data_IF_317189700775
#
_entry.id   IF_317189700775
#
_cell.length_a   1.000
_cell.length_b   1.000
_cell.length_c   1.000
_cell.angle_alpha   90.00
_cell.angle_beta   90.00
_cell.angle_gamma   90.00
#
_symmetry.space_group_name_H-M   'P 1'
#
loop_
_entity.id
_entity.type
_entity.pdbx_description
1 polymer ?
#
# COMPACT_ATOMS: atom_id res chain seq x y z
N UNK A 1 24.46 -20.64 13.79
CA UNK A 1 23.22 -21.22 14.91
C UNK A 1 22.25 -22.17 14.63
N UNK A 2 22.10 -23.29 14.96
CA UNK A 2 21.35 -24.57 15.09
C UNK A 2 20.32 -24.93 15.61
N UNK A 3 19.26 -24.68 15.69
CA UNK A 3 17.73 -24.93 16.56
C UNK A 3 17.00 -26.07 15.91
N UNK A 4 16.26 -27.06 16.91
CA UNK A 4 15.75 -28.35 16.52
C UNK A 4 14.36 -28.34 17.11
N UNK A 5 13.22 -28.26 16.15
CA UNK A 5 12.28 -28.14 16.66
C UNK A 5 11.47 -26.62 17.13
N UNK A 6 11.88 -25.79 16.95
CA UNK A 6 11.43 -24.30 17.08
C UNK A 6 10.28 -24.19 17.73
N UNK A 7 9.30 -23.81 18.77
CA UNK A 7 8.08 -23.16 18.72
C UNK A 7 7.75 -22.08 19.02
N UNK A 8 7.12 -21.16 18.34
CA UNK A 8 6.66 -19.76 19.31
C UNK A 8 6.57 -20.10 20.29
N UNK A 9 7.27 -18.96 21.26
CA UNK A 9 7.21 -18.82 22.71
C UNK A 9 5.62 -18.54 23.80
N UNK A 10 5.01 -17.94 22.45
CA UNK A 10 3.57 -17.35 23.04
C UNK A 10 2.43 -18.19 22.89
N UNK A 11 3.12 -19.29 21.85
CA UNK A 11 1.97 -20.50 22.01
C UNK A 11 1.86 -21.34 22.60
N UNK A 12 0.20 -21.26 23.51
CA UNK A 12 0.04 -21.92 24.31
C UNK A 12 0.05 -23.51 24.32
N UNK A 13 0.74 -24.59 24.30
CA UNK A 13 0.66 -26.16 24.30
C UNK A 13 -0.47 -26.56 24.39
N UNK A 14 -1.41 -25.87 25.35
CA UNK A 14 -2.73 -26.01 25.73
C UNK A 14 -3.82 -25.71 24.44
N UNK A 15 -4.14 -24.92 23.54
CA UNK A 15 -4.85 -24.28 22.95
C UNK A 15 -3.98 -24.83 21.59
N UNK A 16 -3.55 -25.53 21.39
CA UNK A 16 -3.18 -26.36 19.72
C UNK A 16 -1.98 -26.59 19.65
N UNK A 17 -1.81 -27.59 18.58
CA UNK A 17 -0.15 -27.94 18.30
C UNK A 17 0.24 -26.24 17.14
N UNK A 18 1.62 -26.32 17.98
CA UNK A 18 2.46 -25.36 16.97
C UNK A 18 3.13 -26.15 16.02
N UNK A 19 3.25 -25.51 15.10
CA UNK A 19 4.15 -26.57 13.87
C UNK A 19 5.43 -25.96 14.08
N UNK A 20 6.27 -27.09 14.59
CA UNK A 20 7.60 -26.77 14.81
C UNK A 20 8.78 -26.82 13.93
N UNK A 21 9.70 -25.96 13.94
CA UNK A 21 10.82 -25.50 13.09
C UNK A 21 11.99 -26.00 13.19
N UNK A 22 12.79 -26.43 12.11
CA UNK A 22 14.41 -26.20 12.43
C UNK A 22 15.15 -25.59 11.82
N UNK A 23 16.10 -24.49 12.20
CA UNK A 23 16.22 -23.54 11.76
C UNK A 23 18.17 -23.91 11.98
N UNK A 24 18.35 -24.33 10.41
CA UNK A 24 20.44 -24.21 10.63
C UNK A 24 20.84 -23.14 9.72
N UNK A 25 21.37 -22.22 10.28
CA UNK A 25 21.62 -21.36 10.05
C UNK A 25 22.94 -21.12 10.06
N UNK A 26 23.76 -20.78 8.68
CA UNK A 26 25.16 -20.85 8.49
C UNK A 26 25.48 -19.21 7.85
N UNK A 27 24.27 -18.74 7.10
CA UNK A 27 24.53 -17.21 6.67
C UNK A 27 23.21 -16.88 6.72
N UNK A 28 23.29 -15.11 5.98
CA UNK A 28 22.03 -14.47 6.11
C UNK A 28 20.87 -15.52 4.98
N UNK A 29 19.61 -15.73 5.76
CA UNK A 29 18.78 -16.38 4.82
C UNK A 29 17.76 -15.15 4.09
N UNK A 30 17.54 -15.63 2.73
CA UNK A 30 16.29 -14.52 1.78
C UNK A 30 15.27 -15.43 1.96
N UNK A 31 14.07 -15.07 3.05
CA UNK A 31 12.92 -15.90 3.19
C UNK A 31 11.79 -15.03 2.62
N UNK A 32 10.86 -16.24 1.89
CA UNK A 32 10.00 -15.91 1.47
C UNK A 32 8.63 -16.88 1.88
N UNK A 33 7.42 -16.36 1.25
CA UNK A 33 6.37 -17.07 1.66
C UNK A 33 5.08 -16.10 1.67
N UNK A 34 4.23 -16.63 1.60
CA UNK A 34 2.44 -16.16 1.44
C UNK A 34 2.37 -15.21 2.98
N UNK A 35 1.77 -14.34 2.75
CA UNK A 35 1.25 -13.14 4.14
C UNK A 35 0.21 -14.75 4.46
N UNK A 36 0.51 -14.49 6.17
CA UNK A 36 -0.19 -15.28 7.17
C UNK A 36 0.25 -16.97 6.94
N UNK A 37 1.75 -17.14 6.46
CA UNK A 37 2.46 -18.33 6.41
C UNK A 37 3.43 -18.48 7.18
N UNK A 38 3.45 -17.72 8.44
CA UNK A 38 4.23 -17.47 9.61
C UNK A 38 5.77 -17.07 9.50
N UNK A 39 6.02 -16.40 8.28
CA UNK A 39 7.47 -15.49 8.35
C UNK A 39 7.22 -14.85 9.72
N UNK A 40 7.18 -13.66 10.40
CA UNK A 40 6.87 -13.08 11.21
C UNK A 40 7.00 -14.13 12.19
N UNK A 41 6.64 -15.19 12.35
CA UNK A 41 6.21 -15.82 13.41
C UNK A 41 7.38 -16.66 13.26
N UNK A 42 8.09 -16.54 12.98
CA UNK A 42 9.50 -17.61 12.99
C UNK A 42 10.62 -16.46 13.12
N UNK A 43 10.35 -15.44 12.74
CA UNK A 43 11.32 -14.25 13.14
C UNK A 43 11.70 -14.34 14.42
N UNK A 44 10.14 -13.67 14.79
CA UNK A 44 9.95 -13.18 16.68
C UNK A 44 10.66 -14.68 17.21
N UNK A 45 9.84 -15.79 16.83
CA UNK A 45 10.96 -17.05 17.25
C UNK A 45 12.18 -17.34 17.49
N UNK A 46 12.63 -17.34 16.50
CA UNK A 46 14.19 -17.04 16.49
C UNK A 46 15.30 -16.03 17.50
N UNK A 47 14.22 -14.90 17.23
CA UNK A 47 15.06 -13.56 18.09
C UNK A 47 14.52 -14.32 19.64
N UNK A 48 13.58 -14.59 19.88
CA UNK A 48 13.40 -15.03 21.24
C UNK A 48 14.19 -16.21 21.50
N UNK A 49 14.55 -16.85 21.12
CA UNK A 49 15.19 -18.15 20.93
C UNK A 49 16.61 -17.60 21.91
N UNK A 50 17.45 -16.76 20.85
CA UNK A 50 18.78 -16.49 20.73
C UNK A 50 18.57 -15.63 22.34
N UNK A 51 17.90 -14.72 22.56
CA UNK A 51 17.69 -13.82 23.68
C UNK A 51 18.11 -14.69 24.90
N UNK A 52 16.76 -15.92 24.94
CA UNK A 52 16.90 -16.83 25.59
C UNK A 52 18.18 -17.39 26.30
N UNK A 53 18.82 -18.10 24.71
CA UNK A 53 20.08 -18.72 25.17
C UNK A 53 21.19 -17.97 25.76
N UNK A 54 21.15 -16.68 25.01
CA UNK A 54 22.30 -15.88 25.72
C UNK A 54 22.65 -15.75 27.14
N UNK A 55 20.72 -15.52 27.40
CA UNK A 55 20.90 -15.24 29.14
C UNK A 55 20.67 -16.75 29.79
N UNK A 56 21.26 -17.43 28.93
CA UNK A 56 21.54 -18.85 29.70
C UNK A 56 19.82 -19.49 30.48
N UNK A 57 18.94 -19.27 29.88
CA UNK A 57 17.66 -19.78 29.83
C UNK A 57 17.45 -20.93 29.14
N UNK A 58 16.86 -21.73 29.64
CA UNK A 58 15.97 -22.73 28.49
C UNK A 58 15.58 -22.14 27.17
N UNK A 59 15.82 -22.50 25.90
CA UNK A 59 15.04 -22.34 25.01
C UNK A 59 13.88 -23.28 24.41
N UNK A 60 12.69 -22.77 23.70
CA UNK A 60 11.46 -23.24 23.11
C UNK A 60 12.05 -24.34 21.96
N UNK A 61 12.52 -24.97 22.32
CA UNK A 61 12.86 -25.93 21.02
C UNK A 61 13.51 -27.76 21.62
N UNK A 62 13.52 -28.25 20.93
CA UNK A 62 14.07 -29.75 21.10
C UNK A 62 15.54 -29.84 21.50
N UNK A 63 16.36 -28.86 20.96
CA UNK A 63 18.06 -28.61 21.07
C UNK A 63 18.10 -27.39 20.32
N UNK A 64 18.94 -26.25 20.76
CA UNK A 64 19.65 -25.34 19.90
C UNK A 64 20.74 -24.93 20.32
N UNK A 65 21.71 -24.60 19.84
CA UNK A 65 22.99 -24.48 19.59
C UNK A 65 23.09 -22.80 19.26
N UNK A 66 23.18 -21.87 20.23
CA UNK A 66 23.17 -20.14 19.80
C UNK A 66 24.85 -19.78 19.74
N UNK A 67 25.30 -19.13 18.98
CA UNK A 67 26.15 -18.70 18.98
C UNK A 67 26.27 -17.20 20.03
N UNK A 68 27.59 -16.72 20.49
CA UNK A 68 27.19 -15.40 21.21
C UNK A 68 27.67 -14.04 20.43
N UNK A 69 26.04 -13.68 20.37
CA UNK A 69 25.97 -12.53 19.53
C UNK A 69 26.88 -11.26 20.25
N UNK A 70 27.36 -10.35 18.77
CA UNK A 70 27.07 -8.98 20.17
C UNK A 70 26.15 -8.16 19.77
N UNK A 71 25.17 -8.20 18.81
CA UNK A 71 23.86 -7.55 18.94
C UNK A 71 22.94 -8.69 18.30
N UNK A 72 21.60 -8.08 18.75
CA UNK A 72 20.43 -8.62 18.13
C UNK A 72 19.61 -7.50 17.93
N UNK A 73 19.38 -7.59 16.54
CA UNK A 73 18.37 -6.56 15.41
C UNK A 73 17.32 -7.06 14.91
N UNK A 74 16.19 -6.62 15.66
CA UNK A 74 14.88 -6.83 15.43
C UNK A 74 14.07 -5.96 14.24
N UNK A 75 13.79 -5.47 13.22
CA UNK A 75 13.03 -4.79 12.49
C UNK A 75 11.76 -5.44 12.37
N UNK A 76 10.50 -4.94 12.90
CA UNK A 76 9.08 -5.19 12.47
C UNK A 76 8.51 -4.03 11.80
N UNK A 77 7.30 -4.43 10.93
CA UNK A 77 6.59 -2.96 10.64
C UNK A 77 6.76 -1.66 11.40
N UNK A 78 7.07 -0.75 10.45
CA UNK A 78 7.34 0.28 11.21
C UNK A 78 5.62 0.87 11.14
N UNK A 79 5.33 1.60 12.28
CA UNK A 79 4.29 2.53 11.61
C UNK A 79 4.61 3.60 11.87
N UNK A 80 3.53 4.83 10.75
CA UNK A 80 3.54 5.79 11.06
C UNK A 80 4.04 6.50 12.31
N UNK A 81 4.99 7.62 12.33
CA UNK A 81 5.01 8.71 13.35
C UNK A 81 4.31 10.03 13.09
N UNK A 82 3.18 10.24 13.36
CA UNK A 82 2.80 11.44 13.02
C UNK A 82 3.53 12.67 13.99
N UNK A 83 3.83 12.06 15.22
CA UNK A 83 4.49 12.98 15.99
C UNK A 83 5.63 13.47 15.26
N UNK A 84 6.58 12.98 14.50
CA UNK A 84 7.96 13.38 14.54
C UNK A 84 7.73 13.72 13.03
N UNK A 85 6.39 14.21 12.74
CA UNK A 85 6.26 14.29 11.07
C UNK A 85 6.99 13.75 9.81
N UNK A 86 7.76 12.64 10.35
CA UNK A 86 8.03 11.25 9.38
C UNK A 86 7.24 10.08 8.90
N UNK A 87 7.40 9.98 7.33
CA UNK A 87 6.81 8.48 6.97
C UNK A 87 7.14 7.50 7.25
N UNK A 88 6.14 6.78 7.60
CA UNK A 88 6.57 5.35 7.78
C UNK A 88 7.72 4.56 6.79
N UNK A 89 7.90 4.72 5.56
CA UNK A 89 9.06 4.94 5.13
C UNK A 89 10.19 5.58 5.65
N UNK A 90 10.39 6.61 5.72
CA UNK A 90 11.67 7.19 6.46
C UNK A 90 11.64 6.82 7.66
N UNK A 91 10.58 6.56 8.82
CA UNK A 91 11.18 5.88 10.23
C UNK A 91 12.13 4.62 9.45
N UNK A 92 11.03 3.73 8.67
CA UNK A 92 11.79 2.10 8.18
C UNK A 92 13.54 2.33 7.44
N UNK A 93 13.48 3.19 6.50
CA UNK A 93 15.18 4.00 6.32
C UNK A 93 15.93 4.14 7.62
N UNK A 94 15.62 4.78 8.37
CA UNK A 94 16.16 5.42 9.89
C UNK A 94 17.05 4.20 10.57
N UNK A 95 15.32 3.23 10.73
CA UNK A 95 15.65 1.87 11.47
C UNK A 95 16.91 1.08 10.79
N UNK A 96 16.31 1.20 9.63
CA UNK A 96 17.39 -0.32 8.55
C UNK A 96 18.67 0.69 8.56
N UNK A 97 19.30 2.01 8.47
CA UNK A 97 20.66 2.29 8.64
C UNK A 97 21.57 2.05 9.85
N UNK A 98 20.65 2.08 10.94
CA UNK A 98 20.50 2.10 12.08
C UNK A 98 21.55 0.48 12.41
N UNK A 99 20.41 -0.36 11.87
CA UNK A 99 20.20 -2.05 11.60
C UNK A 99 21.96 -1.89 10.96
N UNK A 100 22.17 -1.57 9.88
CA UNK A 100 23.70 -1.44 8.88
C UNK A 100 24.61 -0.84 9.76
N UNK A 101 24.66 0.30 10.05
CA UNK A 101 25.67 0.73 10.71
C UNK A 101 26.04 -0.05 12.30
N UNK A 102 25.01 -0.93 12.79
CA UNK A 102 25.78 -1.66 14.00
C UNK A 102 26.02 -3.02 14.37
N UNK A 103 25.52 -3.43 12.36
CA UNK A 103 25.40 -4.99 12.17
C UNK A 103 27.39 -5.21 12.09
N UNK A 104 27.60 -6.28 12.79
CA UNK A 104 29.10 -7.14 12.77
C UNK A 104 28.85 -8.97 12.19
N UNK A 105 29.96 -9.55 11.57
CA UNK A 105 29.60 -10.67 11.45
C UNK A 105 28.83 -11.34 12.75
N UNK A 106 29.48 -10.86 13.92
CA UNK A 106 28.82 -11.54 14.97
C UNK A 106 27.63 -11.23 15.42
N UNK A 107 26.67 -10.08 14.48
CA UNK A 107 24.78 -10.12 15.05
C UNK A 107 24.35 -10.71 14.15
N UNK A 108 23.19 -10.73 14.67
CA UNK A 108 21.88 -11.28 14.63
C UNK A 108 20.81 -10.98 14.15
N UNK A 109 20.85 -10.87 12.78
CA UNK A 109 19.83 -9.36 12.10
C UNK A 109 18.26 -9.94 11.37
N UNK A 110 17.33 -9.89 12.02
CA UNK A 110 15.67 -9.86 11.43
C UNK A 110 15.49 -8.74 10.68
N UNK A 111 15.21 -9.22 9.68
CA UNK A 111 14.45 -8.21 8.89
C UNK A 111 13.15 -8.25 8.61
N UNK A 112 11.97 -8.21 8.78
CA UNK A 112 10.51 -8.30 7.94
C UNK A 112 10.40 -7.73 7.21
N UNK A 113 9.56 -7.64 6.16
CA UNK A 113 9.13 -7.52 4.82
C UNK A 113 9.75 -5.96 4.65
N UNK A 114 10.92 -5.86 4.17
CA UNK A 114 11.48 -4.49 3.61
C UNK A 114 11.07 -3.73 3.23
N UNK A 115 11.28 -2.46 2.50
CA UNK A 115 10.74 -1.21 1.33
C UNK A 115 9.22 -1.79 1.19
N UNK A 116 8.61 -2.03 1.89
CA UNK A 116 6.81 -2.08 1.79
C UNK A 116 5.99 -0.41 1.50
N UNK A 117 6.51 0.36 2.00
CA UNK A 117 6.13 2.01 1.93
C UNK A 117 6.25 2.62 1.23
N UNK A 118 6.77 2.40 0.08
CA UNK A 118 7.55 2.87 -1.05
C UNK A 118 6.73 2.06 -2.54
N UNK A 119 7.43 2.58 -3.99
CA UNK A 119 7.13 1.95 -4.79
C UNK A 119 8.21 0.96 -5.01
N UNK A 120 7.36 -0.08 -5.61
CA UNK A 120 7.76 -1.51 -5.60
C UNK A 120 9.05 -1.91 -6.07
N UNK A 121 8.84 -0.67 -7.50
CA UNK A 121 10.50 -0.95 -8.55
C UNK A 121 11.47 -0.39 -7.50
N UNK A 122 11.37 0.76 -7.32
CA UNK A 122 12.88 1.27 -6.33
C UNK A 122 12.67 0.36 -4.67
N UNK A 123 11.72 -0.32 -4.23
CA UNK A 123 11.68 -1.05 -3.10
C UNK A 123 12.33 -1.82 -2.89
N UNK A 124 12.20 -2.62 -4.41
CA UNK A 124 13.01 -3.84 -4.71
C UNK A 124 14.87 -3.64 -4.77
N UNK A 125 14.82 -3.01 -5.58
CA UNK A 125 16.36 -2.42 -5.72
C UNK A 125 16.95 -1.88 -4.66
N UNK A 126 16.29 -1.62 -3.37
CA UNK A 126 16.85 -0.93 -2.39
C UNK A 126 16.93 -2.14 -1.13
N UNK A 127 15.86 -2.91 -1.18
CA UNK A 127 15.98 -3.98 -0.21
C UNK A 127 17.22 -5.02 -0.98
N UNK A 128 17.40 -5.24 -2.38
CA UNK A 128 18.39 -5.90 -2.85
C UNK A 128 19.70 -5.20 -2.61
N UNK A 129 20.27 -4.13 -2.48
CA UNK A 129 20.82 -3.31 -1.97
C UNK A 129 21.76 -3.68 -0.63
N UNK A 130 20.78 -4.01 0.47
CA UNK A 130 20.66 -4.01 1.62
C UNK A 130 21.05 -5.29 2.03
N UNK A 131 20.38 -6.33 1.00
CA UNK A 131 20.72 -7.96 1.52
C UNK A 131 22.25 -7.99 0.82
N UNK A 132 22.73 -7.34 -0.23
CA UNK A 132 24.02 -7.28 -0.53
C UNK A 132 25.10 -7.08 0.67
N UNK A 133 24.51 -6.37 0.91
CA UNK A 133 25.39 -4.99 2.43
C UNK A 133 25.65 -6.24 3.26
N UNK A 134 24.36 -6.88 3.73
CA UNK A 134 24.62 -7.90 5.18
C UNK A 134 25.33 -9.08 4.76
N UNK A 135 25.17 -9.01 3.18
CA UNK A 135 25.58 -10.52 3.05
C UNK A 135 27.19 -10.51 2.79
N UNK A 136 27.97 -9.07 2.65
CA UNK A 136 28.99 -8.95 2.53
C UNK A 136 29.59 -8.93 3.95
N UNK A 137 28.70 -7.95 4.72
CA UNK A 137 29.10 -7.97 6.11
C UNK A 137 29.26 -9.64 6.40
N UNK A 138 28.94 -10.82 6.50
CA UNK A 138 28.58 -11.68 6.57
C UNK A 138 27.90 -12.21 8.22
N UNK A 139 27.22 -11.43 8.30
CA UNK A 139 26.37 -11.75 9.91
C UNK A 139 25.03 -12.92 9.22
N UNK A 140 24.77 -13.21 10.57
CA UNK A 140 23.74 -14.33 10.62
C UNK A 140 22.08 -13.81 10.54
N UNK A 141 21.37 -14.31 9.58
CA UNK A 141 19.86 -13.50 10.38
C UNK A 141 18.62 -14.19 9.26
N UNK A 142 17.75 -13.12 8.91
CA UNK A 142 16.25 -13.37 8.08
C UNK A 142 16.23 -12.05 7.44
N UNK A 143 16.28 -11.82 6.31
CA UNK A 143 15.49 -11.04 5.76
C UNK A 143 14.23 -11.34 5.05
N UNK A 144 13.04 -11.28 5.61
CA UNK A 144 11.78 -11.32 5.08
C UNK A 144 11.53 -10.42 4.15
N UNK A 145 11.00 -11.20 2.89
CA UNK A 145 10.31 -10.12 1.63
C UNK A 145 9.39 -10.94 0.75
N UNK A 146 8.45 -9.63 0.44
CA UNK A 146 7.25 -10.05 -0.54
C UNK A 146 7.34 -9.35 -1.84
N UNK A 147 8.60 -9.13 -2.02
CA UNK A 147 9.14 -8.09 -2.97
C UNK A 147 9.79 -9.66 -4.21
N UNK A 148 8.99 -10.33 -4.65
CA UNK A 148 9.50 -11.22 -6.05
C UNK A 148 10.18 -10.63 -6.63
N UNK A 149 10.20 -9.54 -7.63
CA UNK A 149 11.41 -8.71 -8.27
C UNK A 149 12.88 -8.92 -7.66
N UNK A 150 13.02 -9.56 -6.69
CA UNK A 150 14.57 -9.38 -6.00
C UNK A 150 14.74 -10.37 -6.79
N UNK A 151 14.99 -11.62 -7.12
CA UNK A 151 14.72 -12.54 -7.94
C UNK A 151 15.31 -12.46 -9.65
N UNK A 152 14.97 -11.35 -9.90
CA UNK A 152 15.24 -11.09 -11.57
C UNK A 152 16.33 -9.88 -10.82
N UNK A 153 16.91 -9.11 -10.04
CA UNK A 153 17.63 -8.34 -9.80
C UNK A 153 19.47 -9.03 -10.03
N UNK A 154 20.28 -8.46 -10.27
CA UNK A 154 21.70 -8.97 -10.71
C UNK A 154 22.53 -8.49 -9.21
N UNK A 155 21.93 -9.02 -8.13
CA UNK A 155 22.00 -9.04 -7.20
C UNK A 155 23.87 -10.19 -6.69
N UNK A 156 24.61 -9.39 -6.30
CA UNK A 156 26.11 -9.48 -6.15
C UNK A 156 25.93 -10.43 -4.20
N UNK A 157 25.82 -11.67 -3.77
CA UNK A 157 25.58 -12.51 -3.00
C UNK A 157 26.61 -13.73 -2.70
N UNK A 158 27.52 -14.09 -2.12
CA UNK A 158 27.62 -15.11 -1.71
C UNK A 158 27.19 -15.93 -1.01
N UNK A 159 26.83 -15.53 0.15
CA UNK A 159 26.54 -16.79 0.96
C UNK A 159 25.22 -16.77 1.44
N UNK A 160 24.17 -15.69 0.70
CA UNK A 160 22.77 -15.77 0.89
C UNK A 160 21.65 -17.01 0.48
N UNK A 161 21.16 -17.52 1.36
CA UNK A 161 20.50 -18.72 0.96
C UNK A 161 18.91 -18.41 1.14
N UNK A 162 18.34 -19.14 -0.04
CA UNK A 162 16.93 -18.97 -0.18
C UNK A 162 16.14 -19.65 0.90
N UNK A 163 15.24 -19.50 1.57
CA UNK A 163 14.30 -20.21 2.68
C UNK A 163 12.63 -19.75 1.83
N UNK A 164 12.18 -20.76 2.13
CA UNK A 164 10.46 -20.61 1.91
C UNK A 164 9.64 -20.48 3.33
N UNK A 165 8.35 -20.60 3.42
CA UNK A 165 7.12 -20.74 4.52
C UNK A 165 6.57 -21.84 3.32
N UNK A 166 6.52 -22.81 3.82
CA UNK A 166 5.65 -24.05 2.63
C UNK A 166 4.73 -23.61 2.62
N UNK A 167 4.03 -24.07 1.06
CA UNK A 167 2.83 -24.03 0.89
C UNK A 167 2.05 -25.17 0.26
N UNK A 168 0.74 -25.78 0.36
CA UNK A 168 0.52 -27.14 -0.33
C UNK A 168 -0.99 -26.82 -1.00
N UNK A 169 -1.18 -27.19 -2.19
CA UNK A 169 -2.00 -27.29 -2.52
C UNK A 169 -3.45 -28.31 -2.21
N UNK A 170 -4.54 -28.40 -1.78
CA UNK A 170 -5.64 -29.23 -0.97
C UNK A 170 -6.83 -28.21 -1.72
N UNK A 171 -7.25 -29.04 -2.32
CA UNK A 171 -9.00 -28.92 -2.50
C UNK A 171 -9.22 -27.55 -3.65
N UNK A 172 -7.93 -27.54 -4.08
CA UNK A 172 -8.15 -26.70 -5.48
C UNK A 172 -7.66 -24.95 -4.78
N UNK A 173 -6.66 -25.10 -3.21
CA UNK A 173 -6.94 -23.99 -2.77
C UNK A 173 -5.59 -24.28 -2.22
N UNK A 174 -4.53 -23.06 -2.09
CA UNK A 174 -2.98 -23.19 -1.84
C UNK A 174 -3.55 -22.77 -0.51
N UNK A 175 -2.47 -23.77 0.57
CA UNK A 175 -2.68 -23.77 2.22
C UNK A 175 -0.99 -23.89 2.59
N UNK A 176 -0.92 -22.55 3.80
CA UNK A 176 0.13 -22.05 4.47
C UNK A 176 0.68 -23.54 5.36
N UNK A 177 1.99 -24.45 4.89
CA UNK A 177 2.33 -25.46 6.14
C UNK A 177 2.88 -25.14 7.03
N UNK A 178 3.61 -23.59 7.50
CA UNK A 178 3.88 -22.99 8.55
C UNK A 178 5.76 -23.82 8.90
N UNK A 179 6.01 -24.43 7.77
CA UNK A 179 7.38 -25.29 7.70
C UNK A 179 7.86 -24.23 7.25
N UNK A 180 9.19 -24.02 8.11
CA UNK A 180 10.81 -23.00 6.96
C UNK A 180 11.21 -24.56 6.19
N UNK A 181 11.24 -24.32 5.03
CA UNK A 181 11.62 -25.23 3.83
C UNK A 181 12.76 -24.34 2.92
N UNK A 182 13.54 -25.16 1.85
CA UNK A 182 14.35 -24.89 1.00
C UNK A 182 13.46 -23.96 0.24
N UNK A 183 14.36 -23.07 -0.65
CA UNK A 183 13.93 -22.25 -1.62
C UNK A 183 12.99 -21.24 -2.05
N UNK A 184 12.52 -20.75 -2.67
CA UNK A 184 12.00 -19.91 -3.25
C UNK A 184 10.17 -19.99 -3.04
N UNK A 185 9.71 -19.63 -2.48
CA UNK A 185 8.19 -19.14 -2.44
C UNK A 185 7.81 -18.01 -3.66
N UNK A 186 6.61 -18.25 -4.61
CA UNK A 186 6.15 -17.26 -5.13
C UNK A 186 4.41 -17.01 -5.00
N UNK A 187 4.07 -17.79 -4.20
CA UNK A 187 2.57 -17.95 -4.07
C UNK A 187 2.13 -16.89 -3.02
N UNK A 188 0.62 -16.10 -3.52
CA UNK A 188 0.20 -15.30 -2.98
C UNK A 188 -1.43 -16.03 -2.27
N UNK A 189 -1.13 -15.48 -1.00
CA UNK A 189 -2.51 -16.17 -0.59
C UNK A 189 -3.70 -15.38 -0.36
N UNK A 190 -3.49 -13.90 -1.31
CA UNK A 190 -4.25 -12.48 -0.80
C UNK A 190 -5.41 -12.46 -0.86
N UNK A 191 -5.91 -12.91 -2.53
CA UNK A 191 -7.30 -13.97 -3.27
C UNK A 191 -8.26 -14.69 -2.06
N UNK A 192 -7.14 -15.51 -1.46
CA UNK A 192 -8.02 -16.78 -0.45
C UNK A 192 -8.40 -16.11 0.62
N UNK A 193 -7.29 -15.44 1.15
CA UNK A 193 -7.38 -14.37 2.51
C UNK A 193 -8.45 -13.31 2.12
N UNK A 194 -8.63 -12.95 1.46
CA UNK A 194 -9.75 -12.11 1.32
C UNK A 194 -11.31 -12.94 0.72
N UNK A 195 -11.05 -13.57 0.57
CA UNK A 195 -12.62 -14.71 0.32
C UNK A 195 -12.62 -15.41 1.59
N UNK A 196 -11.90 -15.91 2.95
CA UNK A 196 -11.57 -15.94 4.25
C UNK A 196 -12.57 -15.08 4.95
N UNK A 197 -11.38 -13.23 4.66
CA UNK A 197 -12.15 -12.47 5.10
C UNK A 197 -14.00 -12.26 5.19
N UNK A 198 -14.67 -13.07 3.86
CA UNK A 198 -15.85 -12.79 3.57
C UNK A 198 -16.34 -11.37 2.37
N UNK A 199 -15.47 -11.28 1.75
CA UNK A 199 -15.42 -10.37 0.61
C UNK A 199 -15.95 -11.31 -0.38
N UNK A 200 -17.10 -10.13 -1.18
CA UNK A 200 -17.93 -10.95 -1.84
C UNK A 200 -17.39 -11.41 -3.14
N UNK A 201 -17.69 -12.75 -3.69
CA UNK A 201 -16.87 -13.61 -4.90
C UNK A 201 -16.86 -12.70 -5.86
N UNK A 202 -17.80 -11.69 -6.25
CA UNK A 202 -18.09 -10.53 -7.24
C UNK A 202 -17.10 -10.04 -7.49
N UNK A 203 -16.24 -9.76 -6.31
CA UNK A 203 -15.45 -8.09 -6.22
C UNK A 203 -13.90 -9.40 -6.25
N UNK A 204 -13.94 -10.66 -5.66
CA UNK A 204 -12.67 -11.47 -6.16
C UNK A 204 -12.53 -11.75 -7.45
N UNK A 205 -13.49 -12.10 -8.14
CA UNK A 205 -13.58 -12.61 -9.61
C UNK A 205 -13.20 -11.21 -9.86
N UNK A 206 -13.43 -10.03 -9.97
CA UNK A 206 -13.21 -9.17 -11.04
C UNK A 206 -11.93 -8.84 -10.32
N UNK A 207 -11.05 -8.54 -9.29
CA UNK A 207 -9.99 -8.35 -8.79
C UNK A 207 -8.70 -9.49 -9.51
N UNK A 208 -9.10 -10.54 -9.52
CA UNK A 208 -8.18 -11.87 -10.39
C UNK A 208 -8.08 -11.32 -11.70
N UNK A 209 -9.58 -10.82 -12.61
CA UNK A 209 -9.47 -10.67 -13.76
C UNK A 209 -8.51 -9.76 -13.85
N UNK A 210 -8.57 -8.60 -13.29
CA UNK A 210 -7.55 -7.35 -13.37
C UNK A 210 -6.25 -7.45 -13.13
N UNK A 211 -5.92 -8.01 -12.35
CA UNK A 211 -4.73 -9.07 -12.01
C UNK A 211 -4.49 -10.01 -13.41
N UNK A 212 -4.78 -10.66 -14.02
CA UNK A 212 -4.65 -10.97 -15.32
C UNK A 212 -3.99 -10.49 -16.31
N UNK A 213 -5.00 -9.12 -16.36
CA UNK A 213 -4.90 -8.72 -17.31
C UNK A 213 -3.82 -7.14 -17.22
N UNK A 214 -3.55 -7.03 -16.54
CA UNK A 214 -2.06 -6.75 -16.17
C UNK A 214 -0.64 -7.12 -16.20
N UNK A 215 -0.84 -8.48 -15.49
CA UNK A 215 0.62 -9.35 -15.13
C UNK A 215 0.73 -10.57 -15.70
N UNK A 216 -0.46 -10.93 -16.98
CA UNK A 216 -0.16 -11.90 -17.41
C UNK A 216 0.20 -11.59 -18.85
N UNK A 217 1.02 -10.46 -19.36
CA UNK A 217 1.92 -10.53 -19.97
C UNK A 217 3.57 -10.75 -19.50
N UNK A 218 3.72 -10.37 -18.40
CA UNK A 218 5.00 -10.61 -17.27
C UNK A 218 5.06 -12.01 -17.05
N UNK A 219 4.05 -12.74 -17.50
CA UNK A 219 4.33 -14.18 -16.91
C UNK A 219 4.62 -14.97 -18.59
N UNK A 220 4.42 -14.82 -19.67
CA UNK A 220 4.49 -14.97 -20.54
C UNK A 220 5.72 -14.90 -21.13
N UNK A 221 5.95 -13.95 -20.72
CA UNK A 221 8.25 -13.40 -20.79
C UNK A 221 8.84 -14.06 -20.03
N UNK A 222 8.72 -14.90 -19.18
CA UNK A 222 9.25 -15.58 -18.27
C UNK A 222 9.19 -17.36 -18.63
N UNK A 223 8.15 -17.92 -19.57
CA UNK A 223 8.40 -18.76 -19.95
C UNK A 223 8.84 -19.04 -21.18
N UNK A 224 9.63 -18.43 -21.51
CA UNK A 224 10.84 -18.96 -22.52
C UNK A 224 11.06 -20.59 -22.95
N UNK A 225 10.42 -21.32 -23.03
CA UNK A 225 10.50 -22.77 -23.46
C UNK A 225 9.59 -23.18 -23.95
N UNK A 226 9.60 -23.52 -25.14
CA UNK A 226 8.09 -24.04 -25.86
C UNK A 226 7.98 -25.65 -25.24
N UNK A 227 6.93 -26.37 -25.13
CA UNK A 227 6.61 -27.40 -24.76
C UNK A 227 5.44 -27.97 -26.49
N UNK A 228 6.17 -28.56 -27.39
CA UNK A 228 5.26 -29.05 -28.27
C UNK A 228 4.15 -29.93 -28.41
N UNK A 229 3.01 -29.43 -29.26
CA UNK A 229 2.16 -29.73 -29.75
C UNK A 229 1.93 -31.63 -29.56
N UNK A 230 1.21 -32.32 -28.50
CA UNK A 230 0.83 -33.32 -28.99
C UNK A 230 -0.74 -33.30 -28.76
N UNK A 231 -1.58 -33.65 -30.36
CA UNK A 231 -2.75 -33.95 -30.64
C UNK A 231 -3.26 -34.93 -30.01
N UNK A 232 -4.62 -35.66 -29.71
CA UNK A 232 -5.48 -36.64 -29.76
C UNK A 232 -6.76 -35.85 -30.01
N UNK A 233 -7.29 -36.40 -30.83
CA UNK A 233 -9.12 -36.31 -30.92
C UNK A 233 -9.87 -36.81 -30.09
N UNK A 234 -11.03 -36.55 -29.93
CA UNK A 234 -12.30 -37.00 -29.98
C UNK A 234 -13.88 -35.94 -29.73
N UNK A 235 -14.12 -36.01 -31.15
CA UNK A 235 -15.52 -35.41 -30.89
C UNK A 235 -16.20 -36.42 -30.63
N UNK A 236 -17.35 -35.98 -29.70
CA UNK A 236 -18.77 -35.61 -30.05
C UNK A 236 -20.06 -35.39 -29.56
N UNK A 237 -21.10 -34.49 -29.79
CA UNK A 237 -22.42 -34.54 -29.33
C UNK A 237 -22.90 -33.38 -28.98
N UNK A 238 -23.33 -32.29 -29.85
CA UNK A 238 -24.59 -32.05 -30.12
C UNK A 238 -25.25 -31.53 -29.53
N UNK A 239 -26.26 -29.84 -29.54
CA UNK A 239 -27.10 -29.13 -29.38
C UNK A 239 -27.28 -28.04 -29.74
N UNK A 240 -27.37 -27.45 -31.17
CA UNK A 240 -28.51 -27.09 -31.58
C UNK A 240 -29.24 -26.08 -30.72
N UNK A 241 -29.38 -25.16 -30.91
CA UNK A 241 -29.93 -24.07 -31.70
C UNK A 241 -30.38 -22.36 -31.52
N UNK A 242 -30.05 -21.57 -32.07
CA UNK A 242 -30.47 -20.42 -32.17
C UNK A 242 -31.30 -19.50 -31.60
N UNK A 243 -31.00 -18.13 -31.19
CA UNK A 243 -32.07 -16.87 -31.93
C UNK A 243 -30.99 -15.80 -31.90
N UNK A 244 -31.84 -14.90 -32.57
CA UNK A 244 -31.88 -13.52 -33.49
C UNK A 244 -31.39 -12.39 -32.39
N UNK A 245 -30.65 -11.35 -33.02
CA UNK A 245 -30.50 -10.21 -32.61
C UNK A 245 -32.04 -9.37 -33.30
N UNK A 246 -33.19 -8.38 -32.93
CA UNK A 246 -33.68 -7.39 -33.41
C UNK A 246 -34.55 -6.82 -32.08
N UNK A 247 -34.64 -5.88 -31.92
CA UNK A 247 -35.63 -4.79 -31.54
C UNK A 247 -35.31 -3.61 -31.03
N UNK A 248 -35.43 -2.15 -31.79
CA UNK A 248 -35.48 -1.28 -31.82
C UNK A 248 -36.45 -0.58 -30.62
N UNK A 249 -36.42 0.72 -30.33
CA UNK A 249 -37.22 1.56 -29.82
C UNK A 249 -37.71 1.53 -28.40
N UNK A 250 -37.17 2.19 -27.48
CA UNK A 250 -37.67 3.46 -27.15
C UNK A 250 -37.34 4.37 -26.14
N UNK A 251 -37.43 6.12 -26.99
CA UNK A 251 -37.03 6.96 -26.31
C UNK A 251 -38.63 7.41 -25.12
N UNK A 252 -38.21 7.64 -24.30
CA UNK A 252 -39.17 7.67 -23.16
C UNK A 252 -39.08 8.90 -22.42
N UNK A 253 -39.04 9.65 -22.73
CA UNK A 253 -38.93 11.44 -22.37
C UNK A 253 -40.02 11.35 -21.13
N UNK A 254 -39.34 10.87 -19.96
CA UNK A 254 -40.11 11.45 -18.49
C UNK A 254 -39.42 12.83 -17.51
N UNK A 255 -40.10 13.88 -18.07
CA UNK A 255 -39.83 15.12 -17.78
C UNK A 255 -40.80 14.56 -15.86
N UNK A 256 -39.93 14.42 -15.21
CA UNK A 256 -40.28 14.28 -13.77
C UNK A 256 -39.29 15.37 -12.84
N UNK A 257 -40.00 16.42 -12.77
CA UNK A 257 -39.58 17.69 -11.80
C UNK A 257 -39.66 17.33 -10.66
N UNK A 258 -38.26 16.87 -10.20
CA UNK A 258 -37.94 16.24 -8.79
C UNK A 258 -37.48 17.79 -8.01
N UNK A 259 -38.24 17.93 -6.96
CA UNK A 259 -37.71 19.15 -6.37
C UNK A 259 -36.42 18.98 -5.78
N UNK A 260 -35.20 19.28 -6.72
CA UNK A 260 -33.68 18.93 -6.27
C UNK A 260 -33.56 19.49 -4.83
N UNK A 261 -33.23 18.66 -4.03
CA UNK A 261 -32.40 18.61 -2.66
C UNK A 261 -31.71 19.75 -2.55
N UNK A 262 -32.30 20.73 -2.11
CA UNK A 262 -30.79 21.89 -2.10
C UNK A 262 -29.57 21.74 -1.67
N UNK A 263 -29.43 20.63 -1.07
CA UNK A 263 -27.98 20.41 -0.77
C UNK A 263 -27.26 19.29 -2.41
N UNK A 264 -27.86 19.16 -3.21
CA UNK A 264 -27.77 18.55 -4.41
C UNK A 264 -27.50 19.59 -5.43
N UNK A 265 -27.99 20.65 -5.28
CA UNK A 265 -27.86 21.76 -6.39
C UNK A 265 -26.48 22.46 -5.38
N UNK A 266 -26.35 22.42 -4.47
CA UNK A 266 -25.30 23.41 -4.26
C UNK A 266 -23.94 21.98 -4.38
N UNK A 267 -24.24 20.75 -4.03
CA UNK A 267 -23.44 19.72 -4.92
C UNK A 267 -22.45 20.13 -6.34
N UNK A 268 -23.79 20.26 -6.76
CA UNK A 268 -23.35 20.17 -8.39
C UNK A 268 -22.82 22.35 -8.46
N UNK A 269 -23.08 22.49 -8.31
CA UNK A 269 -22.66 24.03 -8.32
C UNK A 269 -21.27 24.26 -8.08
N UNK A 270 -21.06 23.15 -6.43
CA UNK A 270 -19.59 23.26 -5.95
C UNK A 270 -18.62 22.39 -7.19
N UNK A 271 -19.33 21.21 -7.41
CA UNK A 271 -18.74 20.40 -8.30
C UNK A 271 -18.08 21.52 -9.86
N UNK A 272 -19.12 21.88 -10.25
CA UNK A 272 -18.16 22.69 -11.33
C UNK A 272 -17.61 24.21 -11.68
N UNK A 273 -17.84 24.83 -9.65
CA UNK A 273 -16.71 25.45 -9.73
C UNK A 273 -15.25 24.88 -9.41
N UNK A 274 -15.18 24.00 -9.27
CA UNK A 274 -13.96 23.11 -8.67
C UNK A 274 -13.10 22.12 -10.39
N UNK A 275 -14.42 21.99 -11.28
CA UNK A 275 -13.78 21.88 -12.52
C UNK A 275 -13.04 23.05 -13.30
N UNK A 276 -13.70 24.11 -13.05
CA UNK A 276 -13.37 25.37 -14.08
C UNK A 276 -12.44 25.90 -13.35
N UNK A 277 -12.22 26.11 -12.11
CA UNK A 277 -10.95 26.49 -11.27
C UNK A 277 -9.73 26.19 -10.95
N UNK A 278 -9.45 24.26 -11.19
CA UNK A 278 -8.55 23.73 -11.26
C UNK A 278 -8.20 23.31 -12.38
N UNK A 279 -8.89 23.56 -13.60
CA UNK A 279 -8.47 22.72 -14.41
C UNK A 279 -7.59 23.85 -15.31
N UNK A 280 -7.37 24.91 -15.52
CA UNK A 280 -6.40 26.06 -15.71
C UNK A 280 -5.31 25.77 -15.34
N UNK A 281 -5.26 25.03 -13.59
CA UNK A 281 -3.44 25.25 -13.27
C UNK A 281 -3.57 23.93 -13.64
N UNK A 282 -4.02 22.85 -13.41
CA UNK A 282 -4.02 21.38 -13.90
C UNK A 282 -3.00 21.24 -14.97
N UNK A 283 -3.40 22.23 -16.60
CA UNK A 283 -3.33 22.28 -17.70
C UNK A 283 -1.96 22.93 -17.82
N UNK A 284 -1.76 23.44 -17.06
CA UNK A 284 -0.49 24.47 -16.94
C UNK A 284 0.64 23.21 -16.38
N UNK A 285 0.29 22.50 -15.15
CA UNK A 285 1.27 21.84 -14.36
C UNK A 285 1.82 20.41 -15.42
N UNK A 286 0.58 19.80 -16.21
CA UNK A 286 0.95 19.01 -16.92
C UNK A 286 1.70 19.22 -18.24
N UNK A 287 1.57 20.71 -18.74
CA UNK A 287 2.13 20.67 -19.80
C UNK A 287 3.89 21.31 -19.68
N UNK A 288 3.89 21.65 -18.14
CA UNK A 288 5.73 21.94 -18.03
C UNK A 288 5.77 20.37 -17.80
N UNK A 289 5.14 19.37 -17.41
CA UNK A 289 6.08 18.22 -17.35
C UNK A 289 6.20 17.01 -18.68
N UNK A 290 5.82 17.93 -19.98
CA UNK A 290 5.43 17.26 -21.71
C UNK A 290 4.82 15.67 -21.42
N UNK A 291 3.47 15.72 -20.30
CA UNK A 291 2.81 14.62 -20.65
C UNK A 291 1.57 14.85 -21.66
N UNK A 292 1.15 14.06 -22.58
CA UNK A 292 0.53 14.95 -23.95
C UNK A 292 -0.68 14.77 -23.65
N UNK A 293 -1.56 13.94 -22.16
CA UNK A 293 -3.16 13.88 -21.92
C UNK A 293 -3.93 14.78 -20.85
N UNK A 294 -4.93 15.67 -21.43
CA UNK A 294 -5.40 16.57 -21.30
C UNK A 294 -6.20 16.01 -19.93
N UNK A 295 -5.48 15.98 -18.46
CA UNK A 295 -6.26 15.71 -17.79
C UNK A 295 -7.25 16.48 -17.57
N UNK A 296 -8.70 15.75 -17.57
CA UNK A 296 -10.00 16.65 -17.05
C UNK A 296 -9.76 16.26 -15.45
N UNK A 297 -10.40 17.58 -14.39
CA UNK A 297 -10.84 17.17 -12.91
C UNK A 297 -11.82 16.55 -13.20
N UNK A 298 -11.65 14.99 -12.43
CA UNK A 298 -12.93 14.05 -11.92
C UNK A 298 -12.96 14.53 -10.55
N UNK A 299 -14.35 14.86 -9.97
CA UNK A 299 -14.26 15.32 -8.96
C UNK A 299 -15.10 13.76 -8.85
N UNK A 300 -14.86 13.41 -7.34
CA UNK A 300 -15.67 12.39 -6.99
C UNK A 300 -16.66 12.41 -5.06
N UNK A 301 -17.64 12.09 -5.28
CA UNK A 301 -18.52 12.82 -4.10
C UNK A 301 -18.11 11.19 -2.97
N UNK A 302 -18.29 11.36 -1.84
CA UNK A 302 -18.45 10.64 -0.66
C UNK A 302 -19.52 11.47 0.19
N UNK A 303 -20.70 10.27 0.08
CA UNK A 303 -22.25 10.68 0.22
C UNK A 303 -21.86 10.15 1.88
N UNK A 304 -22.81 10.50 2.28
CA UNK A 304 -23.29 10.73 4.10
C UNK A 304 -23.29 9.20 4.44
N UNK A 305 -22.31 9.00 5.05
CA UNK A 305 -21.55 7.26 6.03
C UNK A 305 -21.06 6.68 4.87
N UNK A 306 -20.58 7.05 3.62
CA UNK A 306 -19.45 6.36 2.77
C UNK A 306 -17.95 6.41 2.99
N UNK A 307 -17.51 5.41 2.91
CA UNK A 307 -15.86 5.38 3.11
C UNK A 307 -15.10 5.99 1.57
N UNK A 308 -14.37 6.93 1.76
CA UNK A 308 -13.20 7.40 0.57
C UNK A 308 -12.63 6.01 0.37
N UNK A 309 -12.15 5.40 -1.24
CA UNK A 309 -11.32 4.59 -1.50
C UNK A 309 -9.61 4.79 -0.59
N UNK A 310 -9.19 3.69 -0.30
CA UNK A 310 -8.02 3.90 0.26
C UNK A 310 -7.00 4.55 -0.67
N UNK A 311 -5.87 5.40 0.31
CA UNK A 311 -5.05 6.25 -0.14
C UNK A 311 -3.74 5.67 -1.03
N UNK A 312 -3.69 6.12 -2.01
CA UNK A 312 -2.92 5.86 -2.88
C UNK A 312 -0.91 6.24 -2.94
N UNK A 313 -0.49 5.24 -2.59
CA UNK A 313 1.41 6.21 -2.40
C UNK A 313 1.45 7.35 -3.07
N UNK A 314 2.40 8.06 -2.56
CA UNK A 314 2.44 9.70 -3.92
C UNK A 314 1.22 10.77 -4.28
N UNK A 315 0.46 9.90 -4.01
CA UNK A 315 -0.83 11.19 -4.54
C UNK A 315 -1.73 11.97 -2.89
N UNK A 316 -1.56 12.99 -3.28
CA UNK A 316 -2.39 13.49 -2.33
C UNK A 316 -4.25 13.97 -2.99
N UNK A 317 -4.93 13.89 -1.96
CA UNK A 317 -6.53 14.48 -2.13
C UNK A 317 -6.45 15.87 -1.76
N UNK A 318 -7.23 16.83 -2.73
CA UNK A 318 -7.76 17.90 -2.52
C UNK A 318 -9.33 17.55 -2.37
N UNK A 319 -10.29 18.26 -1.29
CA UNK A 319 -11.51 17.73 -0.65
C UNK A 319 -12.08 19.09 -0.11
N UNK A 320 -13.34 19.19 -0.69
CA UNK A 320 -14.50 20.26 -0.08
C UNK A 320 -15.20 19.27 0.82
N UNK A 321 -15.58 19.87 2.15
CA UNK A 321 -16.24 19.13 2.22
C UNK A 321 -18.21 20.56 2.53
N UNK A 322 -18.83 19.45 2.05
CA UNK A 322 -20.38 20.48 2.44
C UNK A 322 -20.62 20.30 3.84
N UNK A 323 -20.92 21.37 4.41
CA UNK A 323 -21.68 21.28 5.86
C UNK A 323 -23.49 21.41 5.71
N UNK A 324 -23.96 20.83 6.68
CA UNK A 324 -25.54 20.96 6.87
C UNK A 324 -25.52 22.58 6.76
N UNK A 325 -24.79 23.16 7.41
CA UNK A 325 -25.54 25.28 7.45
C UNK A 325 -24.99 25.66 6.10
N UNK A 326 -24.79 24.69 4.66
CA UNK A 326 -24.32 25.43 3.36
C UNK A 326 -23.26 26.02 3.54
N UNK A 327 -22.79 25.95 4.61
CA UNK A 327 -21.00 26.39 4.15
C UNK A 327 -20.24 25.01 3.77
N UNK A 328 -18.87 25.12 3.67
CA UNK A 328 -17.88 24.59 2.51
C UNK A 328 -16.73 25.10 3.69
N UNK A 329 -15.69 23.54 3.62
CA UNK A 329 -14.34 23.58 3.96
C UNK A 329 -13.47 23.18 2.65
N UNK A 330 -12.49 23.73 2.58
CA UNK A 330 -11.18 23.36 1.56
C UNK A 330 -10.30 22.86 2.48
N UNK A 331 -9.91 21.62 1.75
CA UNK A 331 -8.97 20.86 2.79
C UNK A 331 -8.08 20.13 1.67
N UNK A 332 -6.88 19.92 1.63
CA UNK A 332 -5.73 18.67 1.67
C UNK A 332 -5.18 17.77 2.55
N UNK A 333 -4.99 16.40 1.97
CA UNK A 333 -4.49 15.24 2.72
C UNK A 333 -4.24 14.16 1.65
N UNK A 334 -2.90 13.78 2.38
CA UNK A 334 -3.09 12.58 2.20
C UNK A 334 -3.19 11.34 2.53
N UNK A 335 -4.24 11.36 3.75
CA UNK A 335 -5.34 10.38 3.76
C UNK A 335 -6.61 11.17 4.18
N UNK A 336 -7.26 10.66 2.85
CA UNK A 336 -8.83 10.69 2.84
C UNK A 336 -9.58 10.37 3.41
N UNK A 337 -9.70 9.35 3.81
CA UNK A 337 -10.06 8.26 5.20
C UNK A 337 -10.04 8.77 6.53
N UNK A 338 -8.91 9.07 7.35
CA UNK A 338 -8.49 9.72 8.50
C UNK A 338 -9.16 11.33 8.59
N UNK A 339 -9.01 12.01 7.29
CA UNK A 339 -8.88 13.71 7.46
C UNK A 339 -11.25 13.49 7.14
N UNK A 340 -11.52 12.23 6.80
CA UNK A 340 -13.16 12.29 6.74
C UNK A 340 -13.44 11.64 7.85
N UNK A 341 -12.93 10.96 8.62
CA UNK A 341 -13.49 10.11 9.89
C UNK A 341 -13.32 11.03 10.99
N UNK A 342 -12.14 12.08 11.00
CA UNK A 342 -12.41 13.46 11.79
C UNK A 342 -12.97 14.38 11.51
N UNK A 343 -13.75 14.86 10.50
CA UNK A 343 -14.41 15.78 10.26
C UNK A 343 -15.77 15.16 10.52
N UNK A 344 -16.02 13.67 10.57
CA UNK A 344 -17.31 13.03 11.17
C UNK A 344 -17.67 12.99 12.22
N UNK A 345 -16.39 12.69 13.07
CA UNK A 345 -16.83 12.87 14.49
C UNK A 345 -16.75 13.90 15.22
N UNK A 346 -16.85 15.08 14.49
CA UNK A 346 -17.35 16.41 15.02
C UNK A 346 -18.70 16.67 15.09
N UNK A 347 -19.40 17.28 16.65
CA UNK A 347 -21.04 17.73 16.49
C UNK A 347 -21.22 18.30 15.45
N UNK A 348 -22.54 17.66 14.95
CA UNK A 348 -23.49 18.18 13.92
C UNK A 348 -22.58 17.70 12.69
N UNK A 349 -22.13 16.91 12.09
CA UNK A 349 -21.15 16.70 11.15
C UNK A 349 -21.01 15.35 10.57
N UNK A 350 -21.85 14.55 11.42
CA UNK A 350 -21.99 13.16 11.37
C UNK A 350 -22.08 12.49 9.78
N UNK A 351 -22.70 13.55 9.15
CA UNK A 351 -23.82 12.97 7.82
C UNK A 351 -23.12 14.38 6.60
N UNK A 352 -21.72 14.64 6.78
CA UNK A 352 -20.83 15.76 6.06
C UNK A 352 -20.77 15.07 4.85
N UNK A 353 -21.20 15.40 3.72
CA UNK A 353 -20.88 15.06 2.44
C UNK A 353 -19.33 15.76 1.53
N UNK A 354 -18.54 14.72 1.24
CA UNK A 354 -17.10 15.43 0.60
C UNK A 354 -17.24 15.57 -0.71
N UNK A 355 -16.66 16.21 -1.89
CA UNK A 355 -15.80 16.54 -3.18
C UNK A 355 -14.69 15.93 -3.32
N UNK A 356 -14.03 15.49 -3.62
CA UNK A 356 -12.60 15.52 -3.76
C UNK A 356 -12.03 15.27 -4.91
N UNK A 357 -10.68 15.23 -5.36
CA UNK A 357 -10.18 14.89 -6.26
C UNK A 357 -8.54 14.63 -6.16
N UNK A 358 -8.10 13.60 -7.18
CA UNK A 358 -6.46 13.50 -6.84
C UNK A 358 -5.82 14.20 -7.61
N UNK A 359 -4.51 14.69 -6.89
CA UNK A 359 -3.53 15.48 -7.15
C UNK A 359 -1.50 15.07 -7.36
N UNK A 360 -0.92 15.00 -8.17
CA UNK A 360 -0.01 14.40 -7.86
C UNK A 360 1.22 15.04 -6.79
N UNK A 361 1.11 14.52 -5.63
CA UNK A 361 1.91 14.98 -4.32
C UNK A 361 1.64 16.41 -3.70
N UNK A 362 1.81 16.38 -2.56
CA UNK A 362 1.67 17.72 -1.87
C UNK A 362 1.51 19.00 -1.97
N UNK A 363 2.58 19.01 -2.93
CA UNK A 363 2.97 20.81 -3.31
C UNK A 363 1.96 20.99 -3.97
N UNK A 364 1.41 20.46 -4.89
CA UNK A 364 0.36 20.60 -6.27
C UNK A 364 -1.12 20.64 -5.11
N UNK A 365 -0.89 20.32 -4.20
CA UNK A 365 -2.57 19.86 -4.02
C UNK A 365 -2.62 21.48 -2.79
N UNK A 366 -1.49 21.91 -1.88
CA UNK A 366 -1.06 22.88 -1.56
C UNK A 366 -1.78 24.46 -2.35
N UNK A 367 -1.18 24.03 -3.69
CA UNK A 367 -1.09 25.00 -4.74
C UNK A 367 -3.30 25.22 -4.89
N UNK A 368 -3.45 23.91 -4.76
CA UNK A 368 -5.06 24.16 -5.62
C UNK A 368 -5.93 24.12 -4.35
N UNK A 369 -5.76 23.31 -3.15
CA UNK A 369 -6.30 24.12 -2.00
C UNK A 369 -6.33 25.71 -1.81
N UNK A 370 -5.07 25.86 -1.61
CA UNK A 370 -5.18 27.90 -1.84
C UNK A 370 -5.74 28.33 -2.41
N UNK A 371 -5.85 27.90 -4.10
CA UNK A 371 -6.55 28.82 -5.24
C UNK A 371 -8.16 28.57 -4.74
N UNK A 372 -8.75 27.60 -4.23
CA UNK A 372 -10.05 27.03 -3.91
C UNK A 372 -10.08 27.60 -3.08
N UNK A 373 -9.41 28.00 -1.95
CA UNK A 373 -9.98 28.54 -0.86
C UNK A 373 -9.93 30.20 -1.24
N UNK A 374 -9.49 30.75 -2.18
CA UNK A 374 -9.31 32.33 -2.78
C UNK A 374 -9.96 32.24 -3.54
N UNK A 375 -10.55 31.15 -4.74
CA UNK A 375 -11.51 31.75 -5.33
C UNK A 375 -12.97 31.58 -5.44
N UNK A 376 -13.29 29.85 -4.73
CA UNK A 376 -14.69 29.53 -4.32
C UNK A 376 -15.85 30.56 -3.62
N UNK A 377 -14.99 31.91 -2.77
CA UNK A 377 -15.82 33.20 -2.27
C UNK A 377 -16.41 33.76 -3.38
N UNK A 378 -15.29 34.23 -4.45
CA UNK A 378 -15.67 34.87 -5.49
C UNK A 378 -17.04 34.15 -6.33
N UNK A 379 -17.17 33.03 -5.99
CA UNK A 379 -18.57 32.59 -6.78
C UNK A 379 -19.53 32.25 -6.15
N UNK A 380 -19.49 33.21 -4.77
CA UNK A 380 -20.68 33.19 -3.96
C UNK A 380 -20.90 32.05 -2.85
N UNK A 381 -19.61 31.06 -2.82
CA UNK A 381 -19.60 30.09 -1.71
C UNK A 381 -19.12 30.72 -0.38
N UNK A 382 -19.76 30.06 1.00
CA UNK A 382 -19.23 30.70 2.32
C UNK A 382 -18.08 29.71 2.61
N UNK A 383 -17.09 30.04 2.98
CA UNK A 383 -15.79 29.14 3.46
C UNK A 383 -15.73 29.44 4.64
N UNK A 384 -15.67 28.39 5.35
CA UNK A 384 -15.54 28.50 7.02
C UNK A 384 -13.73 28.55 7.79
N UNK A 385 -12.97 27.94 6.58
CA UNK A 385 -11.34 28.49 6.91
C UNK A 385 -10.85 29.98 5.76
N UNK A 386 -11.37 30.46 6.25
CA UNK A 386 -10.83 32.06 5.27
C UNK A 386 -9.75 32.38 5.93
N UNK A 387 -9.43 32.54 7.05
CA UNK A 387 -8.07 32.38 8.47
C UNK A 387 -7.07 31.79 7.71
N UNK A 388 -6.84 30.52 7.33
CA UNK A 388 -5.83 29.84 7.02
C UNK A 388 -4.70 30.54 5.55
N UNK A 389 -5.66 31.28 4.85
CA UNK A 389 -5.28 31.65 3.67
C UNK A 389 -3.79 33.22 3.26
N UNK A 390 -4.02 33.44 5.06
CA UNK A 390 -2.90 34.44 4.93
C UNK A 390 -1.77 34.04 5.85
N UNK A 391 -1.29 33.24 6.15
CA UNK A 391 -0.03 32.67 7.07
C UNK A 391 0.73 31.55 5.92
N UNK A 392 0.24 31.89 4.67
CA UNK A 392 1.51 31.05 3.78
C UNK A 392 2.35 31.72 2.93
N UNK A 393 2.81 32.93 3.33
CA UNK A 393 3.97 33.81 2.51
C UNK A 393 5.14 33.55 3.21
N UNK A 394 5.76 32.71 2.94
CA UNK A 394 7.73 33.23 3.19
C UNK A 394 7.58 33.07 1.68
N UNK A 395 8.17 33.83 1.11
CA UNK A 395 9.49 34.05 0.35
C UNK A 395 9.14 35.02 -0.59
N UNK A 396 9.04 35.81 -0.91
CA UNK A 396 9.80 36.43 -2.13
C UNK A 396 9.46 37.91 -2.01
N UNK A 397 10.28 38.77 -1.28
CA UNK A 397 10.94 40.10 -1.09
C UNK A 397 10.75 40.89 -2.08
N UNK A 398 9.99 41.73 -2.76
CA UNK A 398 10.02 42.17 -4.16
C UNK A 398 9.36 43.64 -3.81
N UNK A 399 10.53 44.46 -3.54
CA UNK A 399 10.46 45.94 -2.95
C UNK A 399 9.74 46.73 -4.08
N UNK A 400 8.92 47.31 -4.08
CA UNK A 400 8.27 48.22 -5.21
C UNK A 400 8.04 49.64 -4.34
N UNK A 401 9.08 50.46 -4.48
CA UNK A 401 8.57 52.10 -3.89
C UNK A 401 7.41 52.56 -4.11
N UNK A 402 7.05 53.19 -2.93
CA UNK A 402 5.99 54.11 -2.08
C UNK A 402 6.76 55.42 -3.37
N UNK A 403 5.86 56.24 -3.91
CA UNK A 403 5.55 57.36 -3.68
C UNK A 403 4.46 57.75 -4.81
N UNK A 404 3.78 58.54 -5.08
CA UNK A 404 3.04 60.23 -3.99
C UNK A 404 1.95 60.06 -4.21
N UNK A 405 1.24 60.70 -2.84
CA UNK A 405 -0.02 61.78 -2.78
C UNK A 405 -0.30 62.30 -2.42
N UNK A 406 -0.22 63.63 -2.74
CA UNK A 406 0.11 65.47 -1.84
C UNK A 406 -0.93 64.89 -0.76
N UNK A 407 -1.03 65.82 0.33
CA UNK A 407 -1.74 66.89 0.59
C UNK A 407 -0.44 68.14 1.43
#
# INVERSE_FOLDING_TARGET
MKITGLSPYWFNVAEGSAVHNTVDMQSLFLLTGPNGGGKSSLLRSICAAALLGICGFMVPAHSALIPQFDSIMLHMKSYDSPADGKSSFQVEMSEIQSIIAGTTKRSLVLIDEICRGTETAKGTCIAGSIIETLDKIGCLGIVSTHLHGIFTLPLITKNTVYKAMGTVYVDGKTKPTWKLIEGICRESLAFETAKKEGIPETIIQRAEGLYLSVYAKVLLEQNGTKPDLCSSMSANGSNEFHFQSSGTLEVATYNSAELANPMQVLQKEVENAIRVICQEKLNEFYKKKKVSDLAEVHCVLIGARERPPPSTIGVSSVYVMLRPDKKIYVGETDDLEGRVRAHRSKEAMQNASFLYFIVPGKSLACQLETLLINQLPNQGFQLTNVADGKHRNFGTSISIESMPVCS
#
